data_IF_598254879633
#
_entry.id   IF_598254879633
#
_cell.length_a   1.000
_cell.length_b   1.000
_cell.length_c   1.000
_cell.angle_alpha   90.00
_cell.angle_beta   90.00
_cell.angle_gamma   90.00
#
_symmetry.space_group_name_H-M   'P 1'
#
loop_
_entity.id
_entity.type
_entity.pdbx_description
1 polymer ?
#
# COMPACT_ATOMS: atom_id res chain seq x y z
N UNK A 1 -60.80 2.69 -12.57
CA UNK A 1 -59.76 3.74 -11.96
C UNK A 1 -59.04 3.00 -11.09
N UNK A 2 -60.16 2.97 -10.12
CA UNK A 2 -59.92 2.92 -8.15
C UNK A 2 -59.29 1.46 -8.22
N UNK A 3 -59.88 0.25 -8.59
CA UNK A 3 -59.34 -1.17 -8.53
C UNK A 3 -57.95 -2.02 -8.81
N UNK A 4 -57.99 -0.90 -9.90
CA UNK A 4 -56.33 -1.44 -10.59
C UNK A 4 -55.46 -0.88 -9.80
N UNK A 5 -55.44 -0.28 -8.78
CA UNK A 5 -54.27 0.84 -8.41
C UNK A 5 -54.27 0.08 -6.92
N UNK A 6 -55.18 -0.57 -6.39
CA UNK A 6 -54.89 -1.67 -5.28
C UNK A 6 -54.56 -2.74 -5.30
N UNK A 7 -55.04 -3.62 -6.51
CA UNK A 7 -54.07 -4.98 -6.91
C UNK A 7 -52.96 -4.26 -7.51
N UNK A 8 -52.13 -3.53 -7.46
CA UNK A 8 -50.42 -3.55 -7.90
C UNK A 8 -49.76 -3.42 -6.51
N UNK A 9 -50.57 -2.61 -5.49
CA UNK A 9 -49.61 -2.46 -3.94
C UNK A 9 -49.64 -3.48 -3.31
N UNK A 10 -50.60 -4.15 -3.21
CA UNK A 10 -50.85 -5.58 -2.63
C UNK A 10 -49.60 -6.69 -3.19
N UNK A 11 -49.78 -6.79 -4.69
CA UNK A 11 -48.44 -7.62 -5.42
C UNK A 11 -47.38 -6.59 -5.03
N UNK A 12 -47.31 -5.51 -5.05
CA UNK A 12 -45.88 -5.16 -4.86
C UNK A 12 -45.58 -5.56 -3.36
N UNK A 13 -46.63 -5.39 -2.53
CA UNK A 13 -46.08 -5.96 -0.95
C UNK A 13 -45.64 -7.77 -0.73
N UNK A 14 -46.41 -8.15 -1.53
CA UNK A 14 -46.42 -9.58 -1.89
C UNK A 14 -44.99 -9.53 -2.11
N UNK A 15 -44.34 -9.53 -3.31
CA UNK A 15 -43.36 -9.67 -3.89
C UNK A 15 -41.87 -9.34 -2.91
N UNK A 16 -42.32 -8.21 -2.44
CA UNK A 16 -41.14 -7.52 -1.41
C UNK A 16 -41.00 -8.75 -0.12
N UNK A 17 -42.20 -9.10 0.27
CA UNK A 17 -42.64 -9.60 1.20
C UNK A 17 -41.92 -11.19 0.95
N UNK A 18 -41.86 -11.66 -0.40
CA UNK A 18 -41.28 -12.93 -0.85
C UNK A 18 -40.01 -12.67 -0.82
N UNK A 19 -39.29 -12.09 -1.56
CA UNK A 19 -38.02 -11.36 -1.91
C UNK A 19 -37.60 -11.26 -0.20
N UNK A 20 -37.97 -10.61 0.82
CA UNK A 20 -37.41 -10.53 2.13
C UNK A 20 -37.48 -11.89 2.59
N UNK A 21 -38.46 -12.80 2.17
CA UNK A 21 -38.37 -14.30 3.02
C UNK A 21 -37.16 -15.07 1.62
N UNK A 22 -37.02 -15.05 0.43
CA UNK A 22 -35.95 -15.23 -0.48
C UNK A 22 -34.84 -15.01 0.48
N UNK A 23 -34.34 -13.39 0.95
CA UNK A 23 -33.02 -13.04 1.71
C UNK A 23 -33.25 -13.52 3.08
N UNK A 24 -33.95 -14.54 3.33
CA UNK A 24 -33.40 -15.29 4.68
C UNK A 24 -32.23 -15.97 4.28
N UNK A 25 -31.03 -15.76 4.48
CA UNK A 25 -29.53 -15.81 4.08
C UNK A 25 -29.41 -17.09 3.07
N UNK A 26 -28.87 -16.35 1.74
CA UNK A 26 -28.43 -17.33 1.22
C UNK A 26 -27.08 -17.23 1.86
N UNK A 27 -26.87 -18.35 2.37
CA UNK A 27 -25.94 -19.03 3.09
C UNK A 27 -24.63 -18.05 2.06
N UNK A 28 -23.42 -17.17 2.79
CA UNK A 28 -22.23 -17.30 2.08
C UNK A 28 -21.60 -17.77 2.08
N UNK A 29 -21.60 -18.88 0.87
CA UNK A 29 -20.69 -19.65 0.58
C UNK A 29 -19.27 -19.85 0.94
N UNK A 30 -19.28 -21.01 1.58
CA UNK A 30 -17.48 -20.90 2.17
C UNK A 30 -16.93 -20.58 1.26
N UNK A 31 -14.86 -19.98 1.60
CA UNK A 31 -14.50 -19.35 0.64
C UNK A 31 -13.26 -19.23 1.23
N UNK A 32 -12.24 -19.60 0.10
CA UNK A 32 -10.88 -19.45 0.33
C UNK A 32 -10.52 -17.73 -0.38
N UNK A 33 -10.14 -16.64 0.25
CA UNK A 33 -9.74 -15.92 -0.12
C UNK A 33 -8.35 -15.79 -0.84
N UNK A 34 -7.86 -15.42 -1.89
CA UNK A 34 -6.77 -14.99 -2.82
C UNK A 34 -6.26 -13.69 -2.68
N UNK A 35 -5.05 -13.53 -2.20
CA UNK A 35 -4.25 -12.28 -2.07
C UNK A 35 -3.09 -12.81 -3.20
N UNK A 36 -3.59 -12.01 -4.21
CA UNK A 36 -2.92 -12.14 -5.43
C UNK A 36 -2.03 -10.37 -5.43
N UNK A 37 -0.86 -11.09 -5.90
CA UNK A 37 0.19 -10.03 -5.73
C UNK A 37 0.94 -9.49 -6.31
N UNK A 38 0.42 -10.16 -7.82
CA UNK A 38 0.87 -10.20 -8.82
C UNK A 38 0.41 -8.81 -9.63
N UNK A 39 -0.47 -8.22 -9.35
CA UNK A 39 -1.15 -6.60 -9.55
C UNK A 39 -0.07 -5.86 -8.46
N UNK A 40 -0.17 -4.59 -8.96
CA UNK A 40 0.43 -3.03 -8.38
C UNK A 40 -0.42 -3.01 -7.00
N UNK A 41 -0.08 -2.94 -5.91
CA UNK A 41 -0.78 -2.36 -4.48
C UNK A 41 -0.55 -0.50 -4.52
N UNK A 42 -1.78 -0.06 -4.40
CA UNK A 42 -0.82 1.51 -5.14
C UNK A 42 -1.59 2.19 -3.25
N UNK A 43 -1.20 3.63 -3.11
CA UNK A 43 -1.44 3.78 -1.78
C UNK A 43 -3.15 4.70 -2.05
N UNK A 44 -3.16 5.27 -2.94
CA UNK A 44 -4.20 6.04 -3.77
C UNK A 44 -5.36 4.26 -4.45
N UNK A 45 -6.54 4.02 -4.20
CA UNK A 45 -7.78 3.43 -4.37
C UNK A 45 -7.72 3.98 -6.04
N UNK A 46 -8.10 2.77 -6.63
CA UNK A 46 -7.44 2.59 -8.09
C UNK A 46 -8.77 3.00 -8.52
N UNK A 47 -8.93 3.61 -9.91
CA UNK A 47 -9.86 4.65 -10.44
C UNK A 47 -11.03 3.48 -10.71
N UNK A 48 -12.54 3.73 -11.30
CA UNK A 48 -13.20 3.09 -12.21
C UNK A 48 -12.77 2.65 -13.33
N UNK A 49 -11.99 3.47 -14.09
CA UNK A 49 -11.59 3.27 -15.38
C UNK A 49 -10.02 2.15 -15.01
N UNK A 50 -9.46 1.99 -14.60
CA UNK A 50 -8.50 1.25 -14.30
C UNK A 50 -8.91 -0.50 -13.39
N UNK A 51 -10.32 -0.39 -13.06
CA UNK A 51 -11.03 -1.58 -12.67
C UNK A 51 -11.99 -2.03 -13.61
N UNK A 52 -12.80 -1.34 -14.68
CA UNK A 52 -12.63 -1.90 -15.97
C UNK A 52 -12.04 -2.27 -16.59
N UNK A 53 -11.08 -1.26 -17.17
CA UNK A 53 -9.94 -2.18 -18.26
C UNK A 53 -9.28 -3.59 -17.40
N UNK A 54 -9.10 -3.21 -16.41
CA UNK A 54 -8.60 -4.52 -15.80
C UNK A 54 -9.39 -5.61 -14.77
N UNK A 55 -10.61 -5.71 -15.26
CA UNK A 55 -12.20 -6.25 -14.33
C UNK A 55 -11.82 -7.61 -14.76
N UNK A 56 -10.95 -7.99 -15.13
CA UNK A 56 -10.81 -9.53 -14.41
C UNK A 56 -10.06 -9.92 -12.81
N UNK A 57 -9.07 -8.63 -12.68
CA UNK A 57 -8.16 -8.54 -11.68
C UNK A 57 -8.04 -6.96 -11.59
N UNK A 58 -8.42 -6.44 -10.87
CA UNK A 58 -8.82 -4.98 -10.70
C UNK A 58 -7.44 -4.61 -9.39
N UNK A 59 -6.52 -3.93 -9.66
CA UNK A 59 -5.57 -3.33 -8.63
C UNK A 59 -6.26 -3.06 -7.34
N UNK A 60 -5.74 -3.49 -6.27
CA UNK A 60 -6.24 -2.63 -5.46
C UNK A 60 -5.65 -1.77 -4.87
N UNK A 61 -6.07 -0.42 -3.48
CA UNK A 61 -5.20 0.16 -2.45
C UNK A 61 -4.73 -0.81 -1.60
N UNK A 62 -3.69 -0.26 -0.90
CA UNK A 62 -3.35 -0.82 0.30
C UNK A 62 -4.55 -1.20 1.20
N UNK A 63 -5.03 -0.26 1.72
CA UNK A 63 -6.03 -0.03 2.55
C UNK A 63 -7.30 -0.93 1.99
N UNK A 64 -7.97 -0.96 0.82
CA UNK A 64 -8.28 -2.22 0.37
C UNK A 64 -7.74 -3.46 0.76
N UNK A 65 -6.91 -3.50 0.56
CA UNK A 65 -6.07 -4.91 1.19
C UNK A 65 -5.86 -5.11 2.55
N UNK A 66 -5.66 -4.13 3.35
CA UNK A 66 -5.93 -4.23 5.22
C UNK A 66 -6.93 -4.59 5.34
N UNK A 67 -8.27 -3.99 4.89
CA UNK A 67 -9.78 -3.50 4.80
C UNK A 67 -10.28 -5.03 5.01
N UNK A 68 -10.15 -5.40 3.40
CA UNK A 68 -10.34 -7.14 3.28
C UNK A 68 -9.83 -7.86 4.26
N UNK A 69 -8.73 -8.25 4.66
CA UNK A 69 -7.87 -9.11 5.20
C UNK A 69 -8.64 -8.77 6.59
N UNK A 70 -8.80 -7.85 7.47
CA UNK A 70 -9.70 -7.45 8.57
C UNK A 70 -10.85 -8.08 8.38
N UNK A 71 -11.63 -7.76 7.59
CA UNK A 71 -13.40 -7.97 7.30
C UNK A 71 -13.14 -9.76 7.39
N UNK A 72 -12.39 -10.20 6.50
CA UNK A 72 -12.26 -11.82 6.38
C UNK A 72 -12.21 -12.27 7.59
N UNK A 73 -10.80 -11.71 8.75
CA UNK A 73 -11.55 -12.05 9.97
C UNK A 73 -11.73 -12.30 10.92
N UNK A 74 -13.08 -11.21 10.80
CA UNK A 74 -14.58 -11.36 11.14
C UNK A 74 -15.98 -12.04 9.82
N UNK A 75 -15.31 -12.55 9.29
CA UNK A 75 -16.46 -13.24 8.63
C UNK A 75 -16.26 -14.86 8.11
N UNK A 76 -17.62 -15.37 9.24
CA UNK A 76 -16.99 -17.02 9.19
C UNK A 76 -17.59 -17.98 8.17
N UNK A 77 -18.21 -17.06 6.62
CA UNK A 77 -17.78 -17.58 5.47
C UNK A 77 -16.34 -17.87 5.42
N UNK A 78 -15.49 -17.37 5.51
CA UNK A 78 -13.74 -17.27 4.87
C UNK A 78 -13.32 -18.05 5.62
N UNK A 79 -13.07 -19.50 4.92
CA UNK A 79 -12.52 -20.29 5.83
C UNK A 79 -10.60 -20.00 5.58
N UNK A 80 -9.86 -19.64 5.14
CA UNK A 80 -8.48 -18.96 4.79
C UNK A 80 -7.91 -17.81 3.56
N UNK A 81 -6.67 -18.00 3.98
CA UNK A 81 -6.52 -16.91 3.01
C UNK A 81 -4.97 -17.33 2.18
N UNK A 82 -4.87 -17.53 0.87
CA UNK A 82 -3.73 -18.00 0.07
C UNK A 82 -3.26 -16.70 -0.25
N UNK A 83 -1.84 -16.46 0.18
CA UNK A 83 -1.04 -15.40 -0.93
C UNK A 83 -0.30 -15.88 -2.16
N UNK A 84 -0.83 -15.15 -3.47
CA UNK A 84 0.29 -15.95 -4.31
C UNK A 84 0.43 -14.67 -4.96
N UNK A 85 2.20 -15.27 -5.68
CA UNK A 85 3.13 -13.86 -6.30
C UNK A 85 3.84 -14.90 -7.24
N UNK A 86 3.62 -14.66 -8.29
CA UNK A 86 4.20 -14.70 -9.73
C UNK A 86 5.19 -13.75 -10.26
N UNK A 87 5.17 -12.94 -9.78
CA UNK A 87 5.91 -10.95 -10.14
C UNK A 87 7.05 -10.45 -9.33
N UNK A 88 8.30 -10.36 -9.74
CA UNK A 88 9.29 -9.92 -9.38
C UNK A 88 9.56 -8.57 -8.14
N UNK A 89 8.23 -7.81 -8.65
CA UNK A 89 8.11 -6.48 -8.47
C UNK A 89 8.52 -6.30 -6.84
N UNK A 90 9.61 -5.72 -6.23
CA UNK A 90 9.51 -6.06 -4.67
C UNK A 90 8.40 -4.85 -4.18
N UNK A 91 7.85 -4.87 -3.26
CA UNK A 91 6.81 -4.11 -2.50
C UNK A 91 7.65 -3.24 -1.65
N UNK A 92 7.57 -2.10 -1.57
CA UNK A 92 8.22 -1.31 -0.44
C UNK A 92 8.24 -1.87 0.78
N UNK A 93 9.42 -1.72 1.57
CA UNK A 93 9.25 -2.24 2.77
C UNK A 93 8.28 -2.02 3.91
N UNK A 94 7.97 -0.51 3.70
CA UNK A 94 6.67 -0.07 4.88
C UNK A 94 5.47 -0.96 4.34
N UNK A 95 4.80 -0.90 3.23
CA UNK A 95 3.93 -1.47 2.50
C UNK A 95 4.17 -3.03 3.09
N UNK A 96 4.96 -3.89 2.92
CA UNK A 96 5.31 -5.55 3.33
C UNK A 96 4.76 -5.28 4.67
N UNK A 97 5.15 -4.07 5.44
CA UNK A 97 4.86 -4.43 6.94
C UNK A 97 3.33 -4.10 7.59
N UNK A 98 2.84 -3.34 6.35
CA UNK A 98 1.20 -2.74 6.66
C UNK A 98 0.38 -4.37 6.56
N UNK A 99 1.25 -5.13 5.07
CA UNK A 99 0.40 -6.29 4.71
C UNK A 99 0.72 -7.05 5.57
N UNK A 100 1.82 -7.04 6.31
CA UNK A 100 2.64 -8.19 7.18
C UNK A 100 1.79 -8.20 8.88
N UNK A 101 1.30 -7.06 9.30
CA UNK A 101 0.45 -6.72 10.43
C UNK A 101 -0.85 -7.31 10.28
N UNK A 102 -1.38 -6.69 9.19
CA UNK A 102 -3.01 -7.45 8.62
C UNK A 102 -3.16 -8.69 9.10
N UNK A 103 -2.10 -9.71 8.39
CA UNK A 103 -2.19 -11.29 7.96
C UNK A 103 -1.68 -11.73 9.56
N UNK A 104 -1.08 -11.18 9.98
CA UNK A 104 -0.50 -11.48 11.59
C UNK A 104 -1.83 -11.34 12.24
N UNK A 105 -2.50 -10.29 12.47
CA UNK A 105 -3.86 -9.95 12.68
C UNK A 105 -4.86 -11.04 12.61
N UNK A 106 -5.41 -11.27 11.45
CA UNK A 106 -5.93 -12.15 10.87
C UNK A 106 -5.34 -13.97 11.66
N UNK A 107 -4.09 -14.40 11.84
CA UNK A 107 -4.04 -15.09 12.66
C UNK A 107 -3.95 -15.36 13.79
N UNK A 108 -4.04 -14.24 14.42
CA UNK A 108 -3.67 -13.80 15.99
C UNK A 108 -5.81 -13.88 16.22
N UNK A 109 -6.70 -13.65 15.50
CA UNK A 109 -7.57 -13.23 15.38
C UNK A 109 -8.74 -14.62 15.74
N UNK A 110 -8.30 -15.37 15.69
CA UNK A 110 -9.03 -16.80 15.18
C UNK A 110 -9.00 -17.52 16.92
N UNK A 111 -9.73 -18.37 17.23
CA UNK A 111 -10.23 -19.40 18.28
C UNK A 111 -8.96 -20.07 18.44
N UNK A 112 -9.49 -21.25 19.30
CA UNK A 112 -8.42 -21.89 19.62
C UNK A 112 -7.94 -22.89 18.34
N UNK A 113 -7.13 -23.99 18.57
CA UNK A 113 -6.53 -24.53 17.21
C UNK A 113 -7.50 -25.04 16.44
N UNK A 114 -8.56 -26.06 16.82
CA UNK A 114 -9.20 -26.40 16.12
C UNK A 114 -10.33 -25.59 15.68
N UNK A 115 -10.21 -24.06 15.40
CA UNK A 115 -11.30 -23.00 14.51
C UNK A 115 -10.16 -21.98 13.58
N UNK A 116 -8.78 -22.48 13.69
CA UNK A 116 -7.74 -21.83 13.53
C UNK A 116 -7.85 -22.01 11.46
N UNK A 117 -8.42 -20.73 10.77
CA UNK A 117 -7.98 -20.52 9.76
C UNK A 117 -6.77 -19.98 8.96
N UNK A 118 -6.40 -21.19 7.95
CA UNK A 118 -4.98 -20.83 7.66
C UNK A 118 -4.37 -19.47 6.54
N UNK A 119 -3.43 -18.81 6.61
CA UNK A 119 -3.23 -18.18 5.87
C UNK A 119 -1.78 -18.40 5.23
N UNK A 120 -2.06 -19.04 4.34
CA UNK A 120 -0.40 -19.43 3.66
C UNK A 120 -0.08 -18.70 2.31
N UNK A 121 1.30 -18.59 2.20
CA UNK A 121 1.75 -18.13 1.17
C UNK A 121 2.31 -19.02 0.18
N UNK A 122 1.73 -19.07 -1.13
CA UNK A 122 2.34 -20.14 -2.08
C UNK A 122 3.43 -18.92 -3.22
N UNK A 123 4.58 -20.01 -3.29
CA UNK A 123 5.15 -19.22 -4.26
C UNK A 123 5.73 -20.30 -5.71
N UNK A 124 5.75 -19.89 -6.40
CA UNK A 124 6.31 -20.15 -7.71
C UNK A 124 8.24 -20.55 -7.64
N UNK A 125 8.41 -19.02 -6.75
CA UNK A 125 9.71 -18.98 -6.55
C UNK A 125 9.96 -17.75 -5.97
N UNK A 126 10.93 -17.62 -5.13
CA UNK A 126 11.51 -16.11 -4.13
C UNK A 126 12.60 -15.65 -4.92
N UNK A 127 12.19 -14.96 -6.16
CA UNK A 127 13.21 -14.06 -6.65
C UNK A 127 14.09 -15.96 -8.02
N UNK A 128 13.46 -16.01 -9.02
CA UNK A 128 14.56 -16.69 -9.73
C UNK A 128 15.90 -16.01 -10.37
N UNK A 129 16.15 -14.48 -10.28
CA UNK A 129 16.97 -14.16 -10.10
C UNK A 129 18.00 -13.31 -9.52
N UNK A 130 17.39 -13.84 -7.84
CA UNK A 130 18.11 -13.20 -6.63
C UNK A 130 16.75 -11.83 -6.20
N UNK A 131 15.87 -11.36 -6.89
CA UNK A 131 15.36 -10.24 -6.05
C UNK A 131 14.37 -10.71 -4.74
N UNK A 132 14.91 -11.80 -4.61
CA UNK A 132 13.17 -12.62 -3.71
C UNK A 132 13.15 -12.05 -2.51
N UNK A 133 14.19 -11.35 -1.78
CA UNK A 133 14.74 -11.12 -0.32
C UNK A 133 13.12 -10.37 0.20
N UNK A 134 12.57 -9.34 -0.30
CA UNK A 134 11.46 -8.51 -0.08
C UNK A 134 10.36 -9.37 0.55
N UNK A 135 10.08 -10.19 -0.93
CA UNK A 135 8.90 -11.35 -1.30
C UNK A 135 9.02 -12.14 -0.21
N UNK A 136 10.25 -13.21 0.00
CA UNK A 136 10.13 -13.96 1.29
C UNK A 136 9.70 -13.39 2.93
N UNK A 137 10.53 -12.14 2.94
CA UNK A 137 10.48 -11.46 4.27
C UNK A 137 8.75 -11.31 4.59
N UNK A 138 7.85 -11.34 3.17
CA UNK A 138 6.49 -10.97 3.03
C UNK A 138 5.87 -11.92 3.79
N UNK A 139 6.34 -13.04 2.77
CA UNK A 139 6.02 -14.50 3.07
C UNK A 139 5.96 -14.90 4.35
N UNK A 140 7.43 -14.94 5.01
CA UNK A 140 7.06 -15.34 6.79
C UNK A 140 6.35 -14.65 7.12
N UNK A 141 5.05 -13.30 7.21
CA UNK A 141 3.74 -13.35 7.96
C UNK A 141 2.83 -14.14 7.91
N UNK A 142 2.57 -15.57 6.91
CA UNK A 142 1.79 -16.35 6.59
C UNK A 142 1.84 -17.74 7.58
N UNK A 143 1.56 -18.52 7.93
CA UNK A 143 1.23 -19.93 8.44
C UNK A 143 2.51 -20.82 8.18
N UNK A 144 1.86 -21.34 6.76
CA UNK A 144 3.08 -21.78 5.75
C UNK A 144 3.54 -20.98 4.48
N UNK A 145 4.59 -21.06 4.47
CA UNK A 145 5.29 -20.96 3.49
C UNK A 145 5.08 -22.36 2.40
N UNK A 146 4.89 -22.44 1.08
CA UNK A 146 5.02 -23.41 0.12
C UNK A 146 5.66 -23.03 -1.32
N UNK A 147 6.54 -23.66 -1.96
CA UNK A 147 7.63 -23.11 -2.77
C UNK A 147 7.14 -24.49 -4.05
N UNK A 148 7.00 -24.45 -5.13
CA UNK A 148 7.13 -25.07 -6.07
C UNK A 148 8.23 -25.79 -6.47
N UNK A 149 8.56 -26.91 -6.59
CA UNK A 149 9.85 -28.17 -6.22
C UNK A 149 10.87 -27.52 -7.59
N UNK A 150 10.60 -26.57 -8.98
CA UNK A 150 11.35 -26.22 -9.75
C UNK A 150 11.78 -24.76 -9.12
N UNK A 151 10.83 -24.08 -8.19
CA UNK A 151 11.35 -22.90 -7.55
C UNK A 151 12.86 -22.54 -6.62
N UNK A 152 13.36 -21.79 -6.91
CA UNK A 152 14.61 -21.33 -6.06
C UNK A 152 14.15 -20.24 -4.84
N UNK A 153 14.91 -20.36 -3.66
CA UNK A 153 14.97 -18.97 -2.61
C UNK A 153 16.60 -18.43 -2.97
N UNK A 154 16.26 -17.46 -3.66
CA UNK A 154 16.57 -15.77 -4.20
C UNK A 154 16.94 -14.90 -3.26
N UNK A 155 16.99 -15.32 -1.93
CA UNK A 155 17.06 -14.10 -1.06
C UNK A 155 18.33 -13.64 -0.58
N UNK A 156 19.11 -13.21 -2.16
CA UNK A 156 20.55 -12.33 -1.60
C UNK A 156 20.87 -11.63 -0.99
N UNK A 157 20.10 -11.09 0.06
CA UNK A 157 20.49 -9.35 0.54
C UNK A 157 19.52 -8.28 -0.16
N UNK A 158 20.71 -6.86 0.13
CA UNK A 158 20.05 -6.02 -0.15
C UNK A 158 21.35 -5.37 -1.60
N UNK A 159 21.06 -4.94 -2.27
CA UNK A 159 22.17 -3.82 -2.88
C UNK A 159 21.63 -2.33 -3.00
N UNK A 160 22.27 -1.63 -3.50
CA UNK A 160 21.98 -0.06 -3.87
C UNK A 160 23.20 0.61 -5.16
N UNK A 161 22.77 0.94 -6.15
CA UNK A 161 23.49 1.25 -7.04
C UNK A 161 22.94 2.86 -7.27
N UNK A 162 24.11 3.63 -7.42
CA UNK A 162 23.85 5.00 -7.88
C UNK A 162 24.33 5.44 -9.64
N UNK A 163 24.00 6.24 -10.13
CA UNK A 163 24.66 6.36 -11.55
C UNK A 163 25.39 8.45 -11.01
N UNK A 164 26.33 8.75 -11.49
CA UNK A 164 27.38 9.71 -11.37
C UNK A 164 27.41 9.95 -13.06
N UNK A 165 26.87 11.45 -13.04
CA UNK A 165 26.47 11.49 -14.56
C UNK A 165 27.59 12.68 -15.32
N UNK A 166 27.80 13.53 -14.10
CA UNK A 166 29.16 14.30 -14.52
C UNK A 166 29.69 14.60 -15.29
N UNK A 167 30.75 14.14 -15.44
CA UNK A 167 31.86 13.36 -16.73
C UNK A 167 30.80 13.99 -17.78
N UNK A 168 29.79 12.61 -18.14
CA UNK A 168 28.88 12.43 -19.53
C UNK A 168 28.37 13.76 -19.83
N UNK A 169 27.66 14.28 -19.05
CA UNK A 169 27.46 15.97 -18.85
C UNK A 169 28.62 16.94 -19.50
N UNK A 170 29.36 17.10 -18.95
CA UNK A 170 30.44 17.79 -19.22
C UNK A 170 31.12 17.59 -21.21
N UNK A 171 30.72 16.04 -21.15
CA UNK A 171 31.08 16.11 -22.53
C UNK A 171 30.19 16.51 -23.41
N UNK A 172 28.84 16.29 -23.08
CA UNK A 172 27.85 17.11 -23.30
C UNK A 172 27.96 18.52 -23.83
N UNK A 173 28.89 19.13 -22.95
CA UNK A 173 28.88 20.66 -22.63
C UNK A 173 27.66 21.22 -22.05
N UNK A 174 26.94 20.14 -21.03
CA UNK A 174 26.03 20.66 -19.49
C UNK A 174 26.62 20.65 -18.75
N UNK A 175 26.83 21.88 -17.34
CA UNK A 175 27.27 22.46 -16.54
C UNK A 175 26.25 22.36 -15.57
N UNK A 176 25.78 21.45 -15.08
CA UNK A 176 24.87 20.95 -13.73
C UNK A 176 25.61 22.46 -13.37
N UNK A 177 24.41 23.57 -12.29
CA UNK A 177 24.65 24.43 -11.15
C UNK A 177 23.48 24.02 -9.94
N UNK A 178 23.94 23.26 -9.33
CA UNK A 178 23.02 23.13 -7.99
C UNK A 178 23.90 23.68 -6.84
N UNK A 179 22.78 23.68 -5.61
CA UNK A 179 23.14 24.23 -4.32
C UNK A 179 22.44 23.20 -3.91
N UNK A 180 22.86 22.58 -2.63
CA UNK A 180 22.48 21.63 -1.64
C UNK A 180 22.64 22.49 -0.31
N UNK A 181 22.09 22.32 0.28
CA UNK A 181 21.99 22.83 2.05
C UNK A 181 22.16 21.57 2.81
N UNK A 182 23.09 21.70 3.73
CA UNK A 182 23.57 20.60 4.55
C UNK A 182 24.01 19.03 3.77
N UNK A 183 25.14 18.74 4.68
CA UNK A 183 25.78 17.38 3.88
C UNK A 183 25.53 16.36 3.78
N UNK A 184 24.59 15.95 4.53
CA UNK A 184 23.12 14.49 3.62
C UNK A 184 22.52 15.05 2.71
N UNK A 185 22.06 16.09 2.18
CA UNK A 185 21.18 16.41 1.05
C UNK A 185 21.93 15.85 -0.22
N UNK A 186 21.63 14.58 -0.63
CA UNK A 186 22.46 14.16 -1.38
C UNK A 186 22.28 14.13 -2.99
N UNK A 187 20.55 14.44 -3.20
CA UNK A 187 19.68 14.45 -4.44
C UNK A 187 20.37 15.04 -6.07
N UNK A 188 21.41 15.83 -5.77
CA UNK A 188 22.28 16.44 -6.79
C UNK A 188 22.98 15.95 -7.28
N UNK A 189 24.20 14.99 -6.29
CA UNK A 189 25.09 14.08 -6.65
C UNK A 189 25.17 13.33 -7.50
N UNK A 190 24.51 12.69 -8.15
CA UNK A 190 24.04 12.16 -9.59
C UNK A 190 24.57 13.45 -10.36
N UNK A 191 24.29 14.40 -10.22
CA UNK A 191 25.03 15.52 -11.58
C UNK A 191 26.29 16.14 -11.49
N UNK A 192 26.28 16.65 -9.81
CA UNK A 192 27.49 17.29 -9.28
C UNK A 192 28.18 16.55 -9.22
N UNK A 193 28.60 15.50 -8.71
CA UNK A 193 29.78 14.18 -7.89
C UNK A 193 30.45 13.41 -9.20
N UNK A 194 31.55 13.08 -9.20
CA UNK A 194 32.29 11.82 -10.12
C UNK A 194 32.04 10.17 -9.17
N UNK A 195 31.01 10.21 -8.49
CA UNK A 195 31.30 9.14 -7.12
C UNK A 195 30.52 9.71 -6.15
N UNK A 196 30.49 8.27 -5.25
CA UNK A 196 29.82 8.81 -3.88
C UNK A 196 30.48 9.38 -3.36
N UNK A 197 30.35 10.79 -2.25
CA UNK A 197 30.25 11.43 -1.02
C UNK A 197 30.55 10.26 0.22
N UNK A 198 31.03 10.88 1.44
CA UNK A 198 31.26 9.93 2.65
C UNK A 198 29.69 10.25 2.85
N UNK A 199 29.36 11.05 2.95
CA UNK A 199 28.07 11.66 3.15
C UNK A 199 26.41 10.64 3.12
N UNK A 200 27.36 10.83 1.78
CA UNK A 200 26.29 9.54 0.63
C UNK A 200 26.56 8.49 0.61
N UNK A 201 27.52 7.81 0.60
CA UNK A 201 27.84 6.37 1.56
C UNK A 201 27.48 6.23 2.07
N UNK A 202 27.95 6.74 3.65
CA UNK A 202 27.07 6.45 4.52
C UNK A 202 25.79 6.44 5.26
N UNK A 203 25.18 7.67 4.55
CA UNK A 203 23.48 7.63 4.71
C UNK A 203 23.49 6.19 3.82
N UNK A 204 23.36 6.02 2.77
CA UNK A 204 23.06 5.05 1.90
C UNK A 204 23.01 3.28 3.03
N UNK A 205 24.39 3.53 3.03
CA UNK A 205 24.80 2.01 4.23
C UNK A 205 23.97 2.18 5.47
N UNK A 206 23.91 3.36 6.14
CA UNK A 206 22.74 3.14 7.18
C UNK A 206 21.49 2.83 6.98
N UNK A 207 20.96 3.49 6.10
CA UNK A 207 19.62 2.58 5.70
C UNK A 207 19.45 1.63 5.10
N UNK A 208 20.18 1.25 4.51
CA UNK A 208 20.14 -0.40 3.55
C UNK A 208 20.27 -1.34 4.80
N UNK A 209 21.29 -1.33 6.34
CA UNK A 209 21.57 -1.75 7.27
C UNK A 209 20.37 -2.12 8.57
N UNK A 210 19.49 -0.33 8.55
CA UNK A 210 18.34 -0.90 9.20
C UNK A 210 17.22 -1.22 8.44
N UNK A 211 17.10 -1.44 6.83
CA UNK A 211 16.43 -2.34 6.18
C UNK A 211 16.53 -3.97 6.38
N UNK A 212 17.46 -3.88 6.20
CA UNK A 212 18.25 -5.55 6.12
C UNK A 212 18.18 -5.96 7.57
N UNK A 213 18.47 -5.31 8.83
CA UNK A 213 18.24 -5.82 9.98
C UNK A 213 16.93 -6.14 10.10
N UNK A 214 16.02 -5.06 10.17
CA UNK A 214 14.44 -5.55 9.95
C UNK A 214 14.11 -7.04 9.33
N UNK A 215 14.73 -7.01 7.83
CA UNK A 215 14.37 -7.92 7.54
C UNK A 215 14.85 -9.50 7.95
N UNK A 216 16.20 -8.87 8.86
CA UNK A 216 16.60 -10.83 9.03
C UNK A 216 16.11 -10.51 10.34
N UNK A 217 15.84 -10.48 11.32
CA UNK A 217 15.37 -10.30 12.75
C UNK A 217 13.90 -10.63 12.52
N UNK A 218 12.91 -10.41 11.12
CA UNK A 218 11.91 -10.43 11.14
C UNK A 218 11.71 -11.89 10.40
N UNK A 219 12.27 -12.33 9.61
CA UNK A 219 12.43 -13.77 9.09
C UNK A 219 12.85 -14.79 10.56
N UNK A 220 13.99 -14.68 11.23
CA UNK A 220 14.31 -15.03 12.42
C UNK A 220 13.44 -15.43 13.14
N UNK A 221 12.47 -14.54 13.80
CA UNK A 221 11.48 -14.66 14.45
C UNK A 221 10.05 -15.08 14.21
N UNK A 222 10.18 -15.25 12.94
CA UNK A 222 8.57 -15.88 12.29
C UNK A 222 8.99 -17.60 11.36
N UNK A 223 9.84 -17.91 11.86
CA UNK A 223 10.84 -19.06 11.49
C UNK A 223 11.39 -19.64 12.32
N UNK A 224 11.14 -19.21 13.81
CA UNK A 224 11.59 -19.60 14.90
C UNK A 224 13.26 -19.97 14.43
N UNK A 225 14.09 -19.63 14.15
CA UNK A 225 15.70 -19.64 13.68
C UNK A 225 16.14 -18.55 13.89
N UNK A 226 17.68 -18.48 14.41
CA UNK A 226 18.91 -17.70 14.88
C UNK A 226 18.85 -16.70 13.40
N UNK A 227 19.56 -15.68 13.68
CA UNK A 227 19.71 -14.63 12.82
C UNK A 227 20.85 -14.77 11.94
N UNK A 228 21.94 -15.20 12.83
CA UNK A 228 22.91 -15.96 12.12
C UNK A 228 22.38 -16.84 10.92
N UNK A 229 21.71 -17.95 11.19
CA UNK A 229 21.22 -19.22 10.21
C UNK A 229 20.18 -18.44 9.21
N UNK A 230 19.74 -17.11 9.72
CA UNK A 230 19.29 -16.21 7.90
C UNK A 230 20.08 -15.69 7.51
N UNK A 231 21.26 -15.16 7.89
CA UNK A 231 22.41 -14.31 7.18
C UNK A 231 23.38 -15.55 6.63
N UNK A 232 23.52 -17.17 6.79
CA UNK A 232 24.14 -18.07 6.14
C UNK A 232 23.37 -18.33 5.15
N UNK A 233 21.76 -18.79 5.30
CA UNK A 233 21.05 -18.53 3.88
C UNK A 233 21.06 -17.91 3.19
N UNK A 234 21.26 -16.45 3.67
CA UNK A 234 21.66 -15.04 2.63
C UNK A 234 22.70 -15.47 1.68
N UNK A 235 24.26 -15.61 2.61
CA UNK A 235 25.31 -15.41 1.65
C UNK A 235 25.35 -17.02 0.79
N UNK A 236 24.73 -18.28 1.01
CA UNK A 236 24.14 -19.59 0.40
C UNK A 236 23.63 -19.60 -0.67
N UNK A 237 22.97 -18.39 -1.13
CA UNK A 237 21.41 -17.80 -1.92
C UNK A 237 21.82 -18.15 -3.40
N UNK A 238 21.44 -18.48 -4.75
CA UNK A 238 19.86 -19.17 -4.37
C UNK A 238 20.05 -20.28 -3.51
N UNK A 239 19.13 -20.62 -2.69
CA UNK A 239 18.73 -22.30 -2.53
C UNK A 239 17.96 -22.87 -3.47
N UNK A 240 17.91 -24.12 -4.01
CA UNK A 240 16.97 -25.13 -3.83
C UNK A 240 15.92 -25.29 -3.31
N UNK A 241 14.40 -25.28 -3.45
CA UNK A 241 13.00 -25.70 -2.78
C UNK A 241 13.52 -26.35 -1.99
N UNK A 242 14.37 -28.21 -2.10
CA UNK A 242 14.58 -28.46 -1.63
C UNK A 242 15.84 -28.24 -0.18
N UNK A 243 16.70 -27.68 -0.30
CA UNK A 243 17.71 -27.02 0.42
C UNK A 243 17.24 -26.20 1.27
N UNK A 244 15.99 -25.19 0.80
CA UNK A 244 15.07 -24.47 1.67
C UNK A 244 14.34 -24.93 2.79
N UNK A 245 13.58 -26.57 2.42
CA UNK A 245 13.05 -27.15 3.07
C UNK A 245 14.05 -27.87 4.59
N UNK A 246 15.11 -28.05 4.40
CA UNK A 246 15.66 -28.96 4.94
C UNK A 246 16.42 -27.80 5.88
N UNK A 247 16.67 -26.19 5.68
CA UNK A 247 16.79 -25.39 6.49
C UNK A 247 15.60 -24.71 7.21
N UNK A 248 14.53 -25.09 7.05
CA UNK A 248 13.22 -24.37 7.69
C UNK A 248 13.36 -23.50 7.46
N UNK A 249 13.30 -23.11 6.28
CA UNK A 249 12.95 -21.51 5.37
C UNK A 249 11.54 -22.06 4.40
N UNK A 250 11.34 -22.69 4.05
CA UNK A 250 9.74 -23.35 3.30
C UNK A 250 9.48 -24.15 4.41
N UNK A 251 7.82 -24.15 4.36
CA UNK A 251 7.28 -25.77 5.09
C UNK A 251 6.66 -26.93 4.16
N UNK A 252 6.95 -26.46 3.01
CA UNK A 252 7.16 -27.16 1.96
C UNK A 252 6.80 -26.99 0.54
N UNK A 253 7.37 -28.28 -0.51
CA UNK A 253 7.76 -27.99 -1.75
C UNK A 253 6.29 -28.62 -2.40
N UNK A 254 5.44 -27.49 -3.21
CA UNK A 254 4.23 -28.22 -3.50
C UNK A 254 3.41 -27.26 -4.71
N UNK A 255 3.33 -27.47 -5.67
CA UNK A 255 2.15 -26.87 -6.59
C UNK A 255 1.48 -26.26 -6.01
N UNK A 256 1.10 -25.40 -6.85
CA UNK A 256 -0.85 -24.25 -6.21
C UNK A 256 -1.54 -25.11 -6.19
N UNK A 257 -1.98 -26.33 -7.35
CA UNK A 257 -3.01 -27.15 -7.31
C UNK A 257 -3.18 -27.91 -6.26
N UNK A 258 -1.81 -28.17 -5.41
CA UNK A 258 -1.96 -29.14 -4.54
C UNK A 258 -1.99 -28.08 -2.85
N UNK A 259 -1.53 -27.50 -3.09
CA UNK A 259 -1.04 -26.45 -1.87
C UNK A 259 -3.02 -25.50 -1.85
N UNK A 260 -4.02 -25.07 -3.06
CA UNK A 260 -5.12 -25.12 -2.92
C UNK A 260 -6.09 -26.53 -2.53
N UNK A 261 -5.64 -27.29 -2.81
CA UNK A 261 -6.46 -28.66 -2.67
C UNK A 261 -6.81 -28.97 -1.27
N UNK A 262 -4.84 -28.48 -0.51
CA UNK A 262 -4.90 -28.38 1.29
C UNK A 262 -5.75 -27.63 1.68
N UNK A 263 -6.14 -26.43 0.88
CA UNK A 263 -6.38 -25.26 1.78
C UNK A 263 -8.29 -25.54 1.74
N UNK A 264 -8.80 -26.82 1.15
CA UNK A 264 -9.97 -27.46 0.56
C UNK A 264 -10.90 -26.50 0.09
N UNK A 265 -9.89 -26.39 -1.28
CA UNK A 265 -10.37 -25.19 -2.17
C UNK A 265 -11.53 -26.50 -2.91
N UNK A 266 -12.96 -25.99 -3.92
CA UNK A 266 -13.87 -27.02 -4.08
C UNK A 266 -14.99 -26.46 -4.59
N UNK A 267 -15.34 -26.76 -5.76
CA UNK A 267 -17.12 -26.12 -5.94
C UNK A 267 -17.75 -25.73 -4.39
N UNK A 268 -18.10 -26.32 -3.26
CA UNK A 268 -18.32 -25.70 -2.19
C UNK A 268 -17.79 -24.45 -1.42
N UNK A 269 -16.60 -25.14 -1.58
CA UNK A 269 -15.89 -23.58 -0.75
C UNK A 269 -14.70 -23.19 -2.23
N UNK A 270 -15.33 -22.10 -3.11
CA UNK A 270 -14.59 -21.80 -4.11
C UNK A 270 -13.18 -20.78 -3.71
N UNK A 271 -12.08 -20.35 -4.34
CA UNK A 271 -11.30 -19.67 -4.14
C UNK A 271 -11.82 -18.21 -4.79
N UNK A 272 -11.71 -17.21 -4.11
CA UNK A 272 -12.35 -16.07 -3.94
C UNK A 272 -11.47 -14.97 -4.40
N UNK A 273 -10.77 -14.07 -5.25
CA UNK A 273 -10.31 -13.11 -5.28
C UNK A 273 -10.69 -11.92 -4.35
N UNK A 274 -9.88 -11.57 -3.81
CA UNK A 274 -9.56 -10.33 -2.11
C UNK A 274 -10.20 -9.11 -2.86
N UNK A 275 -9.99 -8.64 -4.27
CA UNK A 275 -10.26 -7.16 -4.75
C UNK A 275 -11.90 -7.12 -4.73
N UNK A 276 -12.35 -8.44 -5.30
CA UNK A 276 -14.16 -9.15 -5.36
C UNK A 276 -14.40 -9.20 -4.28
N UNK A 277 -13.89 -9.89 -3.04
CA UNK A 277 -14.26 -10.02 -1.92
C UNK A 277 -14.59 -8.65 -1.14
N UNK A 278 -13.62 -7.90 -1.22
CA UNK A 278 -13.30 -6.21 -0.66
C UNK A 278 -14.76 -5.55 -1.13
N UNK A 279 -15.28 -5.54 -2.55
CA UNK A 279 -16.14 -4.83 -3.60
C UNK A 279 -17.48 -5.30 -3.32
N UNK A 280 -17.52 -6.73 -2.82
CA UNK A 280 -19.17 -7.39 -2.46
C UNK A 280 -19.09 -7.14 -0.80
N UNK A 281 -18.14 -6.79 0.23
CA UNK A 281 -18.08 -6.31 1.51
C UNK A 281 -18.83 -4.74 1.71
N UNK A 282 -18.07 -4.27 0.55
CA UNK A 282 -18.50 -2.51 0.42
C UNK A 282 -19.73 -2.44 0.03
N UNK A 283 -20.24 -2.98 -0.95
CA UNK A 283 -21.65 -3.09 -1.52
C UNK A 283 -23.21 -3.29 -0.35
N UNK A 284 -22.28 -4.95 0.23
CA UNK A 284 -23.42 -5.08 1.23
C UNK A 284 -23.46 -4.16 2.90
N UNK A 285 -22.11 -3.44 2.97
CA UNK A 285 -22.52 -2.37 4.08
C UNK A 285 -23.08 -1.38 3.85
N UNK A 286 -23.06 -0.94 2.58
CA UNK A 286 -23.95 0.22 1.90
C UNK A 286 -25.70 -0.15 1.83
N UNK A 287 -25.61 -1.01 1.26
CA UNK A 287 -26.90 -1.33 1.14
C UNK A 287 -27.87 -1.70 2.47
N UNK A 288 -26.62 -2.24 3.48
CA UNK A 288 -27.12 -2.07 4.88
C UNK A 288 -27.59 -0.96 5.95
N UNK A 289 -26.56 0.19 5.44
CA UNK A 289 -26.87 1.47 5.50
C UNK A 289 -28.19 2.28 5.68
N UNK A 290 -28.44 2.20 3.85
CA UNK A 290 -29.35 2.31 3.40
C UNK A 290 -30.52 1.74 4.20
N UNK A 291 -30.63 0.52 4.22
CA UNK A 291 -32.05 0.36 4.87
C UNK A 291 -32.59 -0.02 5.85
N UNK A 292 -31.06 0.99 6.65
CA UNK A 292 -30.75 1.20 7.96
C UNK A 292 -31.88 2.70 8.14
N UNK A 293 -32.08 3.41 6.77
CA UNK A 293 -32.05 4.93 7.15
C UNK A 293 -33.92 4.80 7.73
N UNK A 294 -33.91 5.77 8.82
CA UNK A 294 -35.25 5.83 9.38
C UNK A 294 -35.90 7.22 8.05
N UNK A 295 -37.48 7.00 8.17
CA UNK A 295 -37.92 8.48 7.97
C UNK A 295 -37.64 9.82 8.03
N UNK A 296 -37.54 9.98 9.85
CA UNK A 296 -36.37 10.80 10.11
C UNK A 296 -35.37 11.56 9.71
N UNK A 297 -34.64 10.88 8.97
CA UNK A 297 -33.55 10.59 8.69
C UNK A 297 -33.30 11.08 7.06
N UNK A 298 -34.40 10.88 6.32
CA UNK A 298 -34.76 11.42 5.02
C UNK A 298 -35.24 13.41 5.88
N UNK A 299 -36.16 13.21 6.52
CA UNK A 299 -36.26 14.43 6.83
C UNK A 299 -35.59 15.40 7.05
N UNK A 300 -34.11 15.06 8.10
CA UNK A 300 -32.94 16.08 8.45
C UNK A 300 -32.64 15.94 7.17
N UNK A 301 -32.19 15.20 6.25
CA UNK A 301 -31.12 15.34 5.13
C UNK A 301 -32.02 16.45 3.94
N UNK A 302 -33.69 16.65 4.06
CA UNK A 302 -34.06 17.59 3.31
C UNK A 302 -34.24 18.98 4.30
N UNK A 303 -33.68 19.10 5.09
CA UNK A 303 -33.42 19.88 6.14
C UNK A 303 -32.07 20.32 5.99
N UNK A 304 -31.25 20.36 5.74
CA UNK A 304 -30.04 20.43 4.92
C UNK A 304 -29.00 20.17 6.85
N UNK A 305 -29.79 19.74 7.56
CA UNK A 305 -29.25 19.39 8.66
C UNK A 305 -28.17 18.09 8.79
N UNK A 306 -26.25 18.23 9.16
CA UNK A 306 -25.43 17.23 8.55
C UNK A 306 -25.76 16.04 9.50
N UNK A 307 -25.97 14.74 8.77
CA UNK A 307 -26.66 13.34 8.83
C UNK A 307 -25.37 12.24 9.09
N UNK A 308 -25.68 11.44 9.75
CA UNK A 308 -23.98 10.42 10.19
C UNK A 308 -23.73 10.42 11.09
N UNK A 309 -23.07 9.13 11.27
CA UNK A 309 -22.29 8.93 12.70
C UNK A 309 -20.91 9.93 12.57
N UNK A 310 -20.53 9.95 13.54
CA UNK A 310 -18.76 10.53 13.80
C UNK A 310 -17.72 10.12 12.90
N UNK A 311 -17.56 10.90 12.16
CA UNK A 311 -16.44 9.62 10.99
C UNK A 311 -14.94 10.73 11.08
N UNK A 312 -13.95 9.87 10.88
CA UNK A 312 -12.56 10.40 10.92
C UNK A 312 -11.82 10.87 9.07
N UNK A 313 -11.86 11.88 8.64
CA UNK A 313 -11.30 11.95 7.49
C UNK A 313 -10.28 11.61 7.22
N UNK A 314 -9.80 10.18 5.69
CA UNK A 314 -8.76 9.71 5.23
C UNK A 314 -8.61 10.95 3.85
N UNK A 315 -7.45 11.35 4.22
CA UNK A 315 -7.22 12.17 3.23
C UNK A 315 -5.91 11.26 2.73
N UNK A 316 -5.68 10.91 1.39
CA UNK A 316 -4.45 10.32 0.54
C UNK A 316 -3.86 11.59 -0.37
N UNK A 317 -2.70 11.55 0.30
CA UNK A 317 -1.51 12.73 -0.72
C UNK A 317 -0.64 12.08 -0.83
N UNK A 318 -0.21 11.68 -1.83
CA UNK A 318 0.63 10.76 -2.66
C UNK A 318 1.11 11.18 -4.29
N UNK A 319 2.60 11.20 -4.21
CA UNK A 319 3.16 11.28 -5.32
C UNK A 319 4.09 12.51 -5.42
N UNK A 320 4.73 13.59 -6.39
CA UNK A 320 5.36 14.79 -6.13
C UNK A 320 4.72 15.48 -5.63
N UNK A 321 5.34 16.29 -5.06
CA UNK A 321 4.62 17.68 -4.61
C UNK A 321 5.00 18.82 -5.51
N UNK A 322 3.82 19.15 -5.84
CA UNK A 322 3.55 20.33 -6.93
C UNK A 322 2.20 21.69 -6.38
N UNK A 323 3.28 22.96 -7.29
CA UNK A 323 1.91 24.00 -6.66
C UNK A 323 0.71 23.51 -7.58
N UNK A 324 -0.51 24.23 -7.39
CA UNK A 324 -1.36 24.08 -7.53
C UNK A 324 -2.31 22.77 -7.38
N UNK A 325 -3.04 22.38 -8.52
CA UNK A 325 -4.19 21.29 -8.73
C UNK A 325 -2.79 20.32 -8.79
N UNK A 326 -1.94 20.36 -9.61
CA UNK A 326 -0.98 19.24 -10.10
C UNK A 326 -2.07 18.54 -11.50
N UNK A 327 -1.44 16.80 -11.82
CA UNK A 327 -1.74 15.68 -12.21
C UNK A 327 -2.29 15.09 -11.54
N UNK A 328 -2.94 14.01 -11.98
CA UNK A 328 -3.69 13.28 -11.01
C UNK A 328 -2.87 12.19 -9.44
N UNK A 329 -1.36 11.79 -10.55
CA UNK A 329 -0.32 11.24 -10.10
C UNK A 329 0.65 12.33 -8.90
N UNK A 330 0.32 13.44 -9.15
CA UNK A 330 0.87 14.67 -8.27
C UNK A 330 -0.10 14.35 -6.97
N UNK A 331 1.06 15.35 -6.19
CA UNK A 331 0.15 15.58 -4.58
C UNK A 331 0.45 17.11 -5.08
N UNK A 332 -1.15 17.61 -5.34
CA UNK A 332 -1.11 18.98 -5.67
C UNK A 332 -1.84 19.40 -4.37
N UNK A 333 -0.95 20.72 -4.08
CA UNK A 333 -1.38 21.06 -3.04
C UNK A 333 -2.73 21.96 -2.95
N UNK A 334 -3.46 22.27 -3.91
CA UNK A 334 -4.63 22.67 -4.17
C UNK A 334 -5.54 21.46 -3.45
N UNK A 335 -5.34 20.70 -4.12
CA UNK A 335 -6.39 19.20 -4.02
C UNK A 335 -6.41 18.77 -2.17
N UNK A 336 -5.38 19.15 -2.10
CA UNK A 336 -5.28 18.46 -0.82
C UNK A 336 -5.45 19.53 0.30
N UNK A 337 -5.26 21.10 -0.08
CA UNK A 337 -5.89 21.91 0.76
C UNK A 337 -7.63 22.12 0.49
N UNK A 338 -8.08 21.64 -0.64
CA UNK A 338 -9.32 21.68 -0.87
C UNK A 338 -9.89 20.12 0.05
N UNK A 339 -9.07 19.36 0.41
CA UNK A 339 -9.82 18.00 1.11
C UNK A 339 -9.55 18.62 2.41
N UNK A 340 -9.07 19.46 2.64
CA UNK A 340 -8.49 19.59 4.71
C UNK A 340 -9.43 20.80 4.98
N UNK A 341 -10.17 21.47 3.81
CA UNK A 341 -10.89 22.58 4.08
C UNK A 341 -12.36 21.98 4.37
N UNK A 342 -12.77 20.83 3.41
CA UNK A 342 -13.75 20.26 3.27
C UNK A 342 -14.04 19.45 4.37
N UNK A 343 -13.04 18.34 5.21
CA UNK A 343 -13.04 17.91 6.31
C UNK A 343 -13.51 18.79 7.51
N UNK A 344 -12.76 19.84 7.58
CA UNK A 344 -12.92 21.04 8.27
C UNK A 344 -14.11 21.46 8.54
N UNK A 345 -14.86 21.85 7.23
CA UNK A 345 -16.40 22.39 7.10
C UNK A 345 -17.33 21.17 7.89
N UNK A 346 -17.02 20.08 7.37
CA UNK A 346 -17.96 19.12 7.81
C UNK A 346 -18.25 19.11 9.69
N UNK A 347 -19.13 19.19 10.02
CA UNK A 347 -19.35 18.95 11.38
C UNK A 347 -19.15 17.43 11.92
N UNK A 348 -19.25 16.45 10.92
CA UNK A 348 -19.50 14.77 11.49
C UNK A 348 -17.88 14.43 11.16
N UNK A 349 -16.69 15.04 10.68
CA UNK A 349 -15.61 15.04 10.82
C UNK A 349 -14.89 15.15 12.03
N UNK A 350 -14.93 14.30 12.93
CA UNK A 350 -14.04 14.78 13.85
C UNK A 350 -12.84 15.05 14.21
N UNK A 351 -11.78 13.96 13.19
CA UNK A 351 -10.38 14.34 12.99
C UNK A 351 -10.04 13.96 11.39
N UNK A 352 -8.62 14.25 11.29
CA UNK A 352 -8.21 14.27 9.69
C UNK A 352 -7.15 13.01 9.99
N UNK A 353 -6.88 12.45 9.17
CA UNK A 353 -6.02 11.12 8.94
C UNK A 353 -5.49 12.12 7.49
N UNK A 354 -4.16 12.31 7.67
CA UNK A 354 -3.60 12.23 6.01
C UNK A 354 -2.36 11.34 5.87
N UNK A 355 -2.51 10.50 4.79
CA UNK A 355 -1.72 9.53 4.46
C UNK A 355 -0.77 9.94 3.19
N UNK A 356 0.25 10.40 3.78
CA UNK A 356 1.12 10.99 3.14
C UNK A 356 2.70 9.82 2.18
N UNK A 357 2.43 9.68 1.31
CA UNK A 357 3.61 8.99 0.27
C UNK A 357 3.99 9.83 -0.68
N UNK A 358 5.37 10.44 -0.57
CA UNK A 358 6.16 11.42 -1.22
C UNK A 358 7.86 11.24 -1.09
N UNK A 359 8.69 11.51 -1.90
CA UNK A 359 9.85 12.03 -2.30
C UNK A 359 10.06 13.44 -1.50
N UNK A 360 8.94 14.39 -2.02
CA UNK A 360 8.82 15.59 -2.09
C UNK A 360 8.75 16.33 -3.52
N UNK A 361 8.92 17.43 -3.56
CA UNK A 361 8.84 18.06 -4.50
C UNK A 361 9.23 19.99 -3.81
N UNK A 362 8.14 20.82 -4.29
CA UNK A 362 8.20 21.58 -4.55
C UNK A 362 7.81 22.39 -3.01
N UNK A 363 9.00 22.93 -2.41
CA UNK A 363 8.67 23.71 -0.92
C UNK A 363 7.51 24.50 -0.72
N UNK A 364 7.34 25.04 -1.68
CA UNK A 364 6.38 26.47 -1.15
C UNK A 364 5.12 25.52 -1.19
N UNK A 365 4.80 24.58 -2.09
CA UNK A 365 3.70 23.83 -2.28
C UNK A 365 3.31 23.15 -0.73
N UNK A 366 4.51 21.93 -0.26
CA UNK A 366 4.33 21.78 0.82
C UNK A 366 4.21 22.75 2.19
N UNK A 367 4.77 24.31 1.89
CA UNK A 367 4.37 24.78 3.69
C UNK A 367 2.80 25.17 3.26
N UNK A 368 2.15 25.55 1.73
CA UNK A 368 0.82 25.55 1.66
C UNK A 368 -0.29 24.62 1.93
N UNK A 369 0.00 23.58 1.86
CA UNK A 369 -0.67 22.16 2.71
C UNK A 369 -0.71 21.80 4.15
N UNK A 370 1.21 22.27 4.57
CA UNK A 370 1.44 22.18 6.05
C UNK A 370 0.71 23.52 6.65
N UNK A 371 0.71 24.15 6.47
CA UNK A 371 0.03 25.70 6.92
C UNK A 371 -1.73 25.31 7.08
N UNK A 372 -2.41 24.87 6.09
CA UNK A 372 -3.65 24.10 6.32
C UNK A 372 -3.78 23.12 7.06
N UNK A 373 -3.16 22.20 7.29
CA UNK A 373 -3.20 21.02 8.61
C UNK A 373 -3.09 22.18 9.75
N UNK A 374 -2.35 22.96 9.96
CA UNK A 374 -2.05 23.86 11.31
C UNK A 374 -3.20 24.57 11.36
N UNK A 375 -3.84 24.88 10.07
CA UNK A 375 -5.34 25.94 10.40
C UNK A 375 -6.57 24.73 10.92
N UNK A 376 -6.64 24.16 10.10
CA UNK A 376 -7.56 22.77 10.78
C UNK A 376 -7.30 22.37 12.76
N UNK A 377 -6.02 22.24 12.74
CA UNK A 377 -5.74 22.18 14.18
C UNK A 377 -6.54 22.97 14.85
N UNK A 378 -5.52 24.51 14.51
CA UNK A 378 -6.37 25.64 15.09
C UNK A 378 -7.83 25.98 15.15
N UNK A 379 -8.61 25.26 14.23
CA UNK A 379 -10.02 24.74 14.47
C UNK A 379 -11.02 23.79 15.19
N UNK A 380 -9.66 23.34 15.97
CA UNK A 380 -9.91 22.00 17.00
C UNK A 380 -10.22 20.61 16.34
N UNK A 381 -10.31 20.59 14.89
CA UNK A 381 -9.84 18.95 14.46
C UNK A 381 -8.57 18.60 14.15
N UNK A 382 -8.15 17.57 15.43
CA UNK A 382 -6.86 16.87 15.44
C UNK A 382 -6.66 15.99 13.91
N UNK A 383 -5.12 16.94 13.86
CA UNK A 383 -4.74 15.66 12.48
C UNK A 383 -3.51 14.99 13.02
N UNK A 384 -3.65 13.88 12.38
CA UNK A 384 -2.52 12.86 12.15
C UNK A 384 -1.85 12.49 11.10
N UNK A 385 -0.99 12.58 11.06
CA UNK A 385 -0.43 12.34 9.38
C UNK A 385 0.04 10.94 9.70
N UNK A 386 0.24 10.35 8.63
CA UNK A 386 0.06 8.55 8.58
C UNK A 386 1.46 8.29 7.26
N UNK A 387 2.58 7.98 7.70
CA UNK A 387 3.38 8.15 6.56
C UNK A 387 3.23 6.99 6.21
N UNK A 388 3.76 6.84 4.50
CA UNK A 388 3.29 5.88 3.53
C UNK A 388 5.02 5.72 3.57
N UNK A 389 4.94 4.26 2.57
CA UNK A 389 6.83 3.87 2.35
C UNK A 389 7.50 5.08 2.23
N UNK A 390 7.43 5.93 1.85
CA UNK A 390 8.32 7.73 1.54
C UNK A 390 7.41 8.81 2.14
N UNK A 391 8.08 9.35 3.16
CA UNK A 391 7.78 10.93 3.73
C UNK A 391 8.82 11.75 3.92
N UNK A 392 9.45 12.43 2.89
CA UNK A 392 10.30 12.66 3.08
C UNK A 392 10.70 14.04 2.67
N UNK A 393 11.49 14.73 2.96
CA UNK A 393 11.90 16.50 2.50
C UNK A 393 10.57 16.82 2.11
N UNK A 394 9.90 17.39 1.40
CA UNK A 394 8.93 17.92 1.38
C UNK A 394 7.46 16.97 2.20
N UNK A 395 7.13 15.84 1.90
CA UNK A 395 6.95 15.16 2.68
C UNK A 395 6.86 15.32 4.32
N UNK A 396 7.57 15.14 4.56
CA UNK A 396 8.27 15.40 6.05
C UNK A 396 7.61 17.34 6.71
N UNK A 397 8.29 17.56 5.66
CA UNK A 397 7.83 19.25 5.89
C UNK A 397 6.15 19.69 6.19
N UNK A 398 5.25 18.84 5.47
CA UNK A 398 3.88 18.77 5.37
C UNK A 398 3.60 18.02 6.70
N UNK A 399 4.44 16.69 7.18
CA UNK A 399 3.80 16.04 8.36
C UNK A 399 3.79 16.92 9.69
N UNK A 400 5.40 18.27 9.91
CA UNK A 400 5.20 19.36 10.52
C UNK A 400 4.01 20.00 10.74
N UNK A 401 3.09 19.75 9.84
CA UNK A 401 2.10 20.70 10.52
C UNK A 401 0.47 19.51 11.34
N UNK A 402 0.95 19.07 11.62
CA UNK A 402 0.18 17.40 12.18
C UNK A 402 0.54 17.36 13.63
N UNK A 403 -0.79 17.27 14.22
CA UNK A 403 -0.30 16.74 15.88
C UNK A 403 0.32 15.72 16.19
N UNK A 404 -0.03 14.52 15.44
CA UNK A 404 0.36 13.26 15.63
C UNK A 404 1.43 12.97 14.14
N UNK A 405 2.22 12.46 13.82
CA UNK A 405 3.18 11.74 13.24
C UNK A 405 3.41 9.87 13.11
N UNK A 406 2.68 9.29 12.77
CA UNK A 406 3.04 7.99 12.68
C UNK A 406 3.46 7.09 10.97
N UNK A 407 4.78 6.42 11.68
CA UNK A 407 5.38 5.72 10.14
C UNK A 407 5.76 4.21 10.88
N UNK A 408 5.67 3.62 9.50
CA UNK A 408 5.78 2.08 9.84
C UNK A 408 7.79 2.02 9.92
N UNK A 409 8.23 1.38 10.43
CA UNK A 409 10.12 1.19 10.83
C UNK A 409 10.33 1.23 9.64
N UNK A 410 10.38 0.61 8.28
CA UNK A 410 10.20 0.32 6.95
C UNK A 410 10.49 1.79 6.31
N UNK A 411 9.44 2.98 6.46
CA UNK A 411 8.92 4.21 5.82
C UNK A 411 10.06 4.79 6.31
N UNK A 412 10.78 5.31 4.79
CA UNK A 412 11.75 6.40 4.51
C UNK A 412 11.63 7.83 5.07
N UNK A 413 12.05 8.30 5.82
CA UNK A 413 11.43 9.66 6.30
C UNK A 413 12.65 10.54 6.49
N UNK A 414 12.34 12.00 7.07
CA UNK A 414 13.70 12.75 6.70
C UNK A 414 13.96 13.28 5.48
N UNK A 415 14.92 13.01 5.57
CA UNK A 415 15.65 14.32 4.65
C UNK A 415 15.85 15.77 4.12
N UNK A 416 15.61 16.32 5.54
CA UNK A 416 15.56 17.82 6.08
C UNK A 416 16.75 18.28 5.40
N UNK A 417 16.32 19.09 4.30
CA UNK A 417 17.22 19.88 3.61
C UNK A 417 16.76 20.45 2.51
N UNK A 418 17.23 21.31 1.41
CA UNK A 418 17.22 21.91 0.22
C UNK A 418 17.99 21.27 -1.13
N UNK A 419 17.91 21.03 -1.67
CA UNK A 419 18.71 21.26 -3.13
C UNK A 419 17.76 22.41 -4.15
N UNK A 420 18.53 22.90 -5.06
CA UNK A 420 17.96 24.07 -5.95
C UNK A 420 18.88 23.98 -7.00
N UNK A 421 18.48 24.01 -8.34
CA UNK A 421 19.63 24.71 -8.92
C UNK A 421 19.12 24.46 -10.72
N UNK A 422 19.85 24.18 -11.53
CA UNK A 422 19.48 24.43 -13.20
C UNK A 422 20.54 23.38 -13.91
N UNK A 423 20.48 23.33 -15.00
CA UNK A 423 21.46 22.90 -16.44
C UNK A 423 21.56 24.39 -17.01
N UNK A 424 23.02 24.30 -17.79
CA UNK A 424 23.25 25.36 -17.98
C UNK A 424 23.95 24.84 -19.71
N UNK A 425 23.60 25.23 -20.72
CA UNK A 425 24.80 24.68 -21.67
C UNK A 425 25.99 25.67 -21.85
N UNK A 426 27.07 25.00 -21.77
CA UNK A 426 28.31 25.56 -22.11
C UNK A 426 27.97 26.20 -23.38
N UNK A 427 28.93 27.56 -23.95
CA UNK A 427 28.91 28.41 -25.17
C UNK A 427 29.00 27.59 -26.40
N UNK A 428 29.75 26.13 -26.07
CA UNK A 428 29.96 25.09 -27.56
C UNK A 428 28.56 25.00 -27.84
N UNK A 429 27.06 25.36 -27.78
CA UNK A 429 25.67 25.17 -28.73
C UNK A 429 26.03 26.24 -29.58
N UNK A 430 26.40 27.27 -29.44
CA UNK A 430 26.47 28.51 -30.52
C UNK A 430 26.96 27.76 -32.16
N UNK A 431 26.15 27.63 -32.67
CA UNK A 431 26.32 27.35 -33.94
C UNK A 431 27.60 27.17 -34.75
N UNK A 432 28.54 26.21 -35.38
CA UNK A 432 29.58 26.60 -35.96
C UNK A 432 29.43 27.80 -36.61
N UNK A 433 30.38 28.60 -36.94
CA UNK A 433 29.86 29.88 -37.85
C UNK A 433 30.84 29.32 -38.94
N UNK A 434 30.16 29.05 -40.17
CA UNK A 434 30.18 28.56 -41.03
C UNK A 434 29.52 27.41 -41.61
N UNK A 435 28.45 27.29 -41.71
CA UNK A 435 27.32 26.91 -42.96
C UNK A 435 27.06 27.78 -44.08
N UNK A 436 28.28 27.69 -45.07
CA UNK A 436 28.28 28.48 -46.68
C UNK A 436 28.10 27.24 -47.52
#
# INVERSE_FOLDING_TARGET
>A
GLAIVGGLTIAGQYASWKQAQNSKAKASKDRVLQLDLTMPITEATPTVWETIVNSQRPPMSLKQVIDAVEWAAKDPAVKGIVCTQSGEKPLPMATMQEIRDAVMAFRSAQGGEEARRPAVYAADTFGESGQGTGQYYLATAFDKIFIQPSGLVGIIGLHSEAFFLKRMLAKLGVHPQFIAFFEYKNAANMFMQDGFTKEHKEQTVRLMGSVFGQIIAGIARARGIDEGKVRGAIDDSPLTAKAAMERSLVDGVRYHDEVLSELGVSKDCPLQDLARYHKEQEKARAKKEEAGRKLSDWVAELQGKPRGEDVVACIVAAGNVVRGRGQKSDMGAARVVEAVRAAVKDEKVKAIVVRVDTRGGSAVASDTIRRELEVARQKGKPVVVSMGPVAASGGYYIATGADLIVAQPGTITGSIGVVLGKFTLGGGLRRPPGGG
#
